data_IF_879778189624
#
_entry.id   IF_879778189624
#
_cell.length_a   1.000
_cell.length_b   1.000
_cell.length_c   1.000
_cell.angle_alpha   90.00
_cell.angle_beta   90.00
_cell.angle_gamma   90.00
#
_symmetry.space_group_name_H-M   'P 1'
#
loop_
_entity.id
_entity.type
_entity.pdbx_description
1 polymer ?
#
# COMPACT_ATOMS: atom_id res chain seq x y z
N UNK A 1 19.22 -12.04 19.96
CA UNK A 1 19.63 -12.07 18.41
C UNK A 1 20.50 -10.82 18.00
N UNK A 2 21.77 -10.58 17.53
CA UNK A 2 22.00 -9.13 17.30
C UNK A 2 21.62 -9.03 16.08
N UNK A 3 21.14 -7.43 15.93
CA UNK A 3 20.23 -7.05 15.06
C UNK A 3 21.06 -5.67 14.60
N UNK A 4 21.92 -5.47 13.39
CA UNK A 4 22.58 -4.07 13.01
C UNK A 4 21.91 -3.98 11.39
N UNK A 5 21.79 -2.86 11.11
CA UNK A 5 21.40 -2.48 9.35
C UNK A 5 20.57 -1.37 9.76
N UNK A 6 19.90 -1.06 8.05
CA UNK A 6 19.27 0.19 8.18
C UNK A 6 17.57 -0.32 7.41
N UNK A 7 16.82 0.36 7.78
CA UNK A 7 15.69 0.29 7.33
C UNK A 7 15.06 1.39 6.94
N UNK A 8 14.75 1.16 5.76
CA UNK A 8 14.26 2.68 4.78
C UNK A 8 12.32 2.48 5.60
N UNK A 9 11.76 3.64 5.13
CA UNK A 9 10.08 4.46 4.62
C UNK A 9 9.54 3.65 5.68
N UNK A 10 10.03 3.84 6.98
CA UNK A 10 8.99 3.57 8.86
C UNK A 10 8.63 4.46 8.65
N UNK A 11 7.36 4.31 8.39
CA UNK A 11 5.79 5.21 7.87
C UNK A 11 5.36 5.43 9.55
N UNK A 12 5.41 6.50 10.00
CA UNK A 12 4.63 7.23 11.12
C UNK A 12 5.88 6.93 12.01
N UNK A 13 6.74 6.72 11.83
CA UNK A 13 8.05 6.63 13.13
C UNK A 13 7.62 7.42 14.44
N UNK A 14 7.64 8.49 13.89
CA UNK A 14 7.39 9.92 14.96
C UNK A 14 6.51 9.46 16.03
N UNK A 15 5.42 8.46 15.62
CA UNK A 15 4.51 8.53 16.62
C UNK A 15 4.27 7.29 16.82
N UNK A 16 5.14 6.42 16.48
CA UNK A 16 5.49 4.86 16.71
C UNK A 16 6.69 4.70 18.57
N UNK A 17 5.73 3.63 19.34
CA UNK A 17 6.69 3.31 20.21
C UNK A 17 7.34 2.02 19.95
N UNK A 18 7.23 1.01 19.30
CA UNK A 18 7.59 -0.07 18.50
C UNK A 18 7.65 -0.23 16.61
N UNK A 19 8.56 -1.34 16.79
CA UNK A 19 8.58 -1.09 14.95
C UNK A 19 8.95 -2.70 14.93
N UNK A 20 8.26 -3.33 13.80
CA UNK A 20 8.65 -4.68 13.49
C UNK A 20 9.37 -4.82 12.10
N UNK A 21 10.56 -5.20 11.99
CA UNK A 21 11.55 -5.21 10.84
C UNK A 21 11.82 -5.88 10.68
N UNK A 22 12.15 -6.45 9.74
CA UNK A 22 12.79 -7.24 8.97
C UNK A 22 14.05 -7.83 8.83
N UNK A 23 14.08 -8.80 9.26
CA UNK A 23 16.00 -9.41 8.97
C UNK A 23 16.32 -10.76 8.61
N UNK A 24 17.30 -10.63 7.91
CA UNK A 24 17.93 -12.01 7.40
C UNK A 24 18.77 -12.52 8.36
N UNK A 25 18.66 -13.64 8.88
CA UNK A 25 19.07 -14.46 9.82
C UNK A 25 20.33 -15.86 9.07
N UNK A 26 21.53 -15.30 8.47
CA UNK A 26 22.05 -16.12 7.52
C UNK A 26 23.40 -17.30 8.74
N UNK A 27 22.69 -17.06 9.82
CA UNK A 27 23.52 -17.53 10.89
C UNK A 27 22.74 -18.32 11.69
N UNK A 28 21.43 -18.75 11.45
CA UNK A 28 20.43 -18.99 12.34
C UNK A 28 20.75 -21.15 11.78
N UNK A 29 20.54 -21.56 13.14
CA UNK A 29 21.05 -22.78 13.01
C UNK A 29 20.25 -23.64 12.35
N UNK A 30 18.91 -23.28 11.60
CA UNK A 30 17.84 -23.61 10.95
C UNK A 30 17.72 -23.02 9.02
N UNK A 31 18.83 -22.05 8.89
CA UNK A 31 18.84 -21.19 7.99
C UNK A 31 18.54 -21.76 6.12
N UNK A 32 18.53 -23.13 6.63
CA UNK A 32 18.20 -23.55 5.11
C UNK A 32 16.65 -23.55 5.45
N UNK A 33 16.16 -23.08 5.93
CA UNK A 33 14.60 -23.22 5.72
C UNK A 33 13.30 -22.11 6.91
N UNK A 34 14.21 -20.98 7.05
CA UNK A 34 13.81 -19.89 7.51
C UNK A 34 14.77 -18.57 6.85
N UNK A 35 14.48 -18.28 5.71
CA UNK A 35 15.49 -17.10 5.89
C UNK A 35 15.68 -15.96 6.18
N UNK A 36 14.11 -15.74 6.77
CA UNK A 36 14.11 -14.00 7.31
C UNK A 36 13.06 -14.20 8.91
N UNK A 37 13.15 -13.14 9.52
CA UNK A 37 12.71 -13.19 10.65
C UNK A 37 12.58 -11.92 10.50
N UNK A 38 11.08 -11.67 11.40
CA UNK A 38 10.58 -10.63 11.98
C UNK A 38 11.44 -10.06 13.24
N UNK A 39 11.87 -8.75 13.52
CA UNK A 39 12.33 -8.25 14.84
C UNK A 39 11.52 -7.25 15.98
N UNK A 40 11.00 -7.39 17.04
CA UNK A 40 10.43 -6.14 17.52
C UNK A 40 11.17 -5.56 18.12
N UNK A 41 11.12 -4.02 18.45
CA UNK A 41 12.44 -3.49 18.26
C UNK A 41 11.58 -2.05 18.93
N UNK A 42 11.87 -1.82 20.24
CA UNK A 42 11.20 -0.44 21.28
C UNK A 42 12.26 0.79 20.20
N UNK A 43 11.11 1.76 19.83
CA UNK A 43 11.59 2.91 19.16
C UNK A 43 12.57 3.70 19.68
N UNK A 44 12.92 3.52 21.19
CA UNK A 44 14.01 4.01 22.11
C UNK A 44 15.03 3.76 21.72
N UNK A 45 15.55 2.33 21.13
CA UNK A 45 16.46 1.81 21.10
C UNK A 45 16.89 2.00 19.72
N UNK A 46 16.35 2.59 18.82
CA UNK A 46 16.91 2.96 17.53
C UNK A 46 17.14 4.31 17.18
N UNK A 47 18.15 4.18 16.03
CA UNK A 47 18.43 5.76 16.22
C UNK A 47 17.16 6.08 14.78
N UNK A 48 16.47 7.24 14.63
CA UNK A 48 15.78 7.48 13.28
C UNK A 48 16.64 8.56 12.80
N UNK A 49 16.33 8.94 11.56
CA UNK A 49 17.22 9.74 11.17
C UNK A 49 16.44 10.24 9.96
N UNK A 50 16.32 11.77 9.86
CA UNK A 50 15.58 12.63 9.14
C UNK A 50 15.81 12.54 7.68
N UNK A 51 15.79 11.32 7.53
CA UNK A 51 15.77 11.11 5.60
C UNK A 51 14.09 11.15 4.74
N UNK A 52 13.15 11.61 5.28
CA UNK A 52 11.55 11.78 4.51
C UNK A 52 12.04 13.31 3.79
N UNK A 53 12.65 13.45 3.22
CA UNK A 53 12.51 14.99 2.12
C UNK A 53 11.73 14.34 1.22
N UNK A 54 10.69 14.38 0.91
CA UNK A 54 10.10 13.77 -0.24
C UNK A 54 9.06 14.65 -0.52
N UNK A 55 8.20 14.95 -1.78
CA UNK A 55 7.33 16.27 -2.54
C UNK A 55 6.26 15.54 -2.23
N UNK A 56 5.43 14.35 -1.86
CA UNK A 56 4.22 13.92 -1.42
C UNK A 56 4.22 12.83 -0.60
N UNK A 57 3.25 12.89 0.34
CA UNK A 57 3.21 12.13 1.62
C UNK A 57 3.99 12.36 2.45
N UNK A 58 4.50 13.60 2.79
CA UNK A 58 5.39 14.09 3.39
C UNK A 58 5.13 14.32 5.25
N UNK A 59 3.99 13.87 5.16
CA UNK A 59 3.28 14.10 6.98
C UNK A 59 3.30 12.53 7.25
N UNK A 60 3.77 11.63 6.28
CA UNK A 60 3.65 10.56 6.95
C UNK A 60 5.36 10.13 7.65
N UNK A 61 6.08 10.95 7.66
CA UNK A 61 7.44 10.49 8.04
C UNK A 61 8.30 9.57 8.22
N UNK A 62 8.03 9.22 6.59
CA UNK A 62 8.90 7.61 6.68
C UNK A 62 10.17 7.81 6.81
N UNK A 63 10.42 8.28 7.75
CA UNK A 63 12.12 8.17 8.15
C UNK A 63 12.74 6.94 8.03
N UNK A 64 14.17 6.56 8.22
CA UNK A 64 14.91 5.62 7.94
C UNK A 64 15.28 5.19 9.46
N UNK A 65 15.32 3.96 10.02
CA UNK A 65 15.70 3.90 10.94
C UNK A 65 17.06 2.58 10.90
N UNK A 66 17.88 2.93 12.00
CA UNK A 66 19.41 2.27 11.98
C UNK A 66 19.27 1.68 13.42
N UNK A 67 19.83 0.59 13.52
CA UNK A 67 20.20 -0.20 14.61
C UNK A 67 21.63 -0.15 14.73
N UNK A 68 22.90 -0.10 15.62
CA UNK A 68 24.04 0.09 15.89
C UNK A 68 23.68 -1.27 16.37
N UNK A 69 23.95 -2.96 16.42
CA UNK A 69 24.33 -3.65 16.57
C UNK A 69 23.12 -4.29 18.14
N UNK A 70 22.21 -3.48 17.79
CA UNK A 70 21.28 -3.91 18.89
C UNK A 70 21.08 -5.65 19.19
N UNK A 71 21.43 -5.73 21.01
CA UNK A 71 21.32 -7.35 21.35
C UNK A 71 19.81 -7.05 21.40
N UNK A 72 18.53 -8.03 20.80
CA UNK A 72 17.12 -8.59 20.92
C UNK A 72 17.08 -9.84 21.68
N UNK A 73 16.22 -9.72 22.25
CA UNK A 73 15.83 -11.06 23.50
C UNK A 73 15.04 -11.82 22.40
N UNK A 74 15.30 -13.15 22.94
CA UNK A 74 14.72 -14.32 21.35
C UNK A 74 13.13 -14.37 21.37
N UNK A 75 12.43 -13.39 22.70
CA UNK A 75 10.99 -13.57 22.72
C UNK A 75 10.40 -12.77 22.12
N UNK A 76 11.20 -11.86 21.30
CA UNK A 76 11.25 -10.12 20.36
C UNK A 76 11.18 -10.70 18.99
N UNK A 77 11.63 -12.14 18.63
CA UNK A 77 12.31 -12.62 17.42
C UNK A 77 11.51 -13.56 16.94
N UNK A 78 10.89 -13.39 15.92
CA UNK A 78 9.57 -14.42 15.36
C UNK A 78 10.20 -15.18 14.06
N UNK A 79 9.94 -16.23 13.47
CA UNK A 79 10.03 -16.52 11.98
C UNK A 79 9.10 -15.89 11.34
N UNK A 80 9.52 -15.51 10.15
CA UNK A 80 8.37 -14.66 9.46
C UNK A 80 7.71 -15.61 8.90
N UNK A 81 7.62 -16.78 8.87
CA UNK A 81 6.31 -17.90 8.32
C UNK A 81 5.16 -17.94 9.36
N UNK A 82 5.64 -18.16 10.40
CA UNK A 82 4.79 -18.12 11.75
C UNK A 82 4.17 -16.95 11.93
N UNK A 83 4.76 -15.83 11.77
CA UNK A 83 3.91 -14.31 12.02
C UNK A 83 2.79 -14.34 10.66
N UNK A 84 3.36 -14.37 9.25
CA UNK A 84 2.42 -14.26 8.29
C UNK A 84 1.85 -15.70 7.47
N UNK A 85 1.95 -16.46 8.04
CA UNK A 85 1.87 -17.80 7.33
C UNK A 85 0.25 -17.92 8.08
N UNK A 86 -0.13 -19.45 7.95
CA UNK A 86 -1.45 -20.04 8.30
C UNK A 86 -1.47 -20.35 9.48
N UNK A 87 -2.43 -19.87 10.53
CA UNK A 87 -2.44 -20.54 11.67
C UNK A 87 -3.34 -21.38 11.94
N UNK A 88 -3.36 -22.35 13.01
CA UNK A 88 -4.12 -23.72 13.32
C UNK A 88 -6.14 -22.24 13.23
N UNK A 89 -6.28 -23.34 13.07
CA UNK A 89 -8.13 -23.00 13.50
C UNK A 89 -8.13 -22.68 14.79
N UNK A 90 -8.91 -22.12 15.43
CA UNK A 90 -9.28 -21.54 16.55
C UNK A 90 -8.21 -21.02 17.36
N UNK A 91 -7.19 -20.42 16.63
CA UNK A 91 -6.23 -19.29 17.21
C UNK A 91 -6.98 -17.88 17.34
N UNK A 92 -7.65 -17.79 17.41
CA UNK A 92 -8.61 -16.34 18.00
C UNK A 92 -10.24 -16.34 17.62
N UNK A 93 -10.29 -15.93 18.03
CA UNK A 93 -12.45 -15.11 18.03
C UNK A 93 -12.67 -14.59 17.03
N UNK A 94 -11.41 -13.91 16.11
CA UNK A 94 -11.60 -13.13 14.52
C UNK A 94 -10.60 -14.27 13.85
N UNK A 95 -11.49 -13.99 12.47
CA UNK A 95 -10.86 -14.71 11.43
C UNK A 95 -9.41 -14.14 11.75
N UNK A 96 -9.33 -13.11 10.84
CA UNK A 96 -7.49 -12.33 11.17
C UNK A 96 -6.67 -13.24 11.88
N UNK A 97 -6.98 -13.17 13.05
CA UNK A 97 -5.82 -14.62 13.46
C UNK A 97 -5.57 -15.86 12.96
N UNK A 98 -6.87 -16.41 12.25
CA UNK A 98 -6.46 -17.74 11.44
C UNK A 98 -6.14 -17.77 10.05
N UNK A 99 -5.97 -16.62 9.37
CA UNK A 99 -5.93 -16.60 8.14
C UNK A 99 -4.79 -15.83 7.81
N UNK A 100 -3.62 -16.39 6.39
CA UNK A 100 -2.99 -15.48 6.49
C UNK A 100 -2.75 -14.02 6.27
N UNK A 101 -2.63 -13.02 6.79
CA UNK A 101 -2.62 -11.76 7.41
C UNK A 101 -1.67 -10.99 5.81
N UNK A 102 -0.94 -11.59 5.61
CA UNK A 102 -0.49 -10.40 4.57
C UNK A 102 -0.94 -9.64 3.05
N UNK A 103 -2.42 -10.73 2.38
CA UNK A 103 -3.05 -10.05 1.77
C UNK A 103 -4.07 -8.84 2.18
N UNK A 104 -4.58 -8.94 3.62
CA UNK A 104 -5.33 -7.87 4.07
C UNK A 104 -4.48 -6.78 4.40
N UNK A 105 -2.95 -6.88 4.82
CA UNK A 105 -1.85 -5.84 5.07
C UNK A 105 -1.43 -5.01 3.71
N UNK A 106 -1.49 -5.85 3.18
CA UNK A 106 -1.07 -4.86 1.67
C UNK A 106 -2.37 -5.08 0.84
N UNK A 107 -3.53 -4.97 1.29
CA UNK A 107 -5.07 -4.39 0.67
C UNK A 107 -5.45 -3.25 1.33
N UNK A 108 -4.91 -2.84 2.63
CA UNK A 108 -5.24 -2.15 3.34
C UNK A 108 -4.45 -0.70 3.20
N UNK A 109 -3.00 -0.72 2.38
CA UNK A 109 -2.75 0.46 1.43
C UNK A 109 -3.22 0.94 0.00
N UNK A 110 -4.33 0.62 0.00
CA UNK A 110 -5.39 1.47 -1.14
C UNK A 110 -6.36 2.28 -0.55
N UNK A 111 -6.55 2.28 0.65
CA UNK A 111 -7.42 2.84 1.26
C UNK A 111 -7.32 3.97 1.34
N UNK A 112 -6.05 4.67 1.62
CA UNK A 112 -5.46 6.31 1.59
C UNK A 112 -5.23 6.85 0.16
N UNK A 113 -5.06 6.18 -0.97
CA UNK A 113 -5.07 6.10 -2.32
C UNK A 113 -6.42 6.30 -2.76
N UNK A 114 -7.21 5.63 -2.65
CA UNK A 114 -9.19 5.77 -3.20
C UNK A 114 -9.34 7.17 -2.49
N UNK A 115 -9.39 7.49 -0.87
CA UNK A 115 -9.70 8.63 0.16
C UNK A 115 -8.92 10.04 -0.66
N UNK A 116 -7.57 9.54 -0.80
CA UNK A 116 -7.07 10.78 -1.35
C UNK A 116 -7.23 11.50 -2.68
N UNK A 117 -7.80 10.20 -3.74
CA UNK A 117 -7.90 10.72 -5.00
C UNK A 117 -9.48 11.48 -4.79
N UNK A 118 -10.33 10.83 -3.95
CA UNK A 118 -11.68 11.43 -3.76
C UNK A 118 -11.89 12.71 -3.28
N UNK A 119 -10.58 13.35 -2.12
CA UNK A 119 -10.64 14.33 -1.61
C UNK A 119 -10.52 15.24 -2.69
N UNK A 120 -9.28 15.07 -3.92
CA UNK A 120 -8.73 15.86 -5.08
C UNK A 120 -10.33 16.54 -6.04
N UNK A 121 -10.91 15.01 -6.06
CA UNK A 121 -12.33 15.57 -6.85
C UNK A 121 -12.71 16.08 -6.59
N UNK A 122 -13.20 15.94 -5.13
CA UNK A 122 -14.46 16.70 -4.21
C UNK A 122 -13.67 18.75 -4.10
N UNK A 123 -12.50 18.80 -3.82
CA UNK A 123 -11.58 19.95 -4.05
C UNK A 123 -12.05 20.57 -5.52
N UNK A 124 -11.44 19.99 -6.17
CA UNK A 124 -12.13 20.17 -7.39
C UNK A 124 -13.39 20.84 -8.22
N UNK A 125 -14.55 19.64 -7.74
CA UNK A 125 -16.09 20.69 -8.06
C UNK A 125 -16.32 21.68 -6.98
N UNK A 126 -15.86 22.01 -5.87
CA UNK A 126 -15.82 23.17 -4.63
C UNK A 126 -14.93 24.12 -5.58
N UNK A 127 -13.64 23.63 -6.12
CA UNK A 127 -13.25 25.14 -6.93
C UNK A 127 -13.86 25.80 -8.47
N UNK A 128 -14.44 24.48 -8.74
CA UNK A 128 -15.20 25.29 -10.22
C UNK A 128 -16.87 25.69 -9.56
N UNK A 129 -17.19 25.58 -8.33
CA UNK A 129 -18.17 25.95 -8.00
C UNK A 129 -18.30 27.40 -7.42
N UNK A 130 -16.91 27.75 -6.82
CA UNK A 130 -16.75 28.98 -6.43
C UNK A 130 -16.01 29.80 -7.74
N UNK A 131 -16.21 29.75 -8.83
CA UNK A 131 -15.82 30.38 -9.85
C UNK A 131 -16.83 31.56 -10.26
N UNK A 132 -17.07 32.16 -9.86
CA UNK A 132 -17.93 33.38 -10.52
C UNK A 132 -18.38 33.19 -12.42
N UNK A 133 -17.38 32.28 -13.02
CA UNK A 133 -17.60 32.26 -14.40
C UNK A 133 -18.22 30.85 -14.68
N UNK A 134 -18.79 30.42 -15.41
CA UNK A 134 -19.59 29.55 -16.03
C UNK A 134 -18.57 28.05 -16.26
N UNK A 135 -18.40 27.28 -15.77
CA UNK A 135 -17.54 26.24 -15.98
C UNK A 135 -17.52 25.96 -17.69
N UNK A 136 -16.27 25.95 -18.25
CA UNK A 136 -15.94 25.83 -19.66
C UNK A 136 -16.23 23.87 -19.75
N UNK A 137 -17.20 23.77 -21.10
CA UNK A 137 -17.43 22.50 -21.29
C UNK A 137 -16.47 21.14 -21.28
N UNK A 138 -14.93 21.58 -21.30
CA UNK A 138 -14.05 20.38 -21.19
C UNK A 138 -13.29 20.54 -19.61
N UNK A 139 -14.03 21.42 -18.64
CA UNK A 139 -13.43 21.31 -17.28
C UNK A 139 -14.81 20.27 -16.68
N UNK A 140 -16.42 20.30 -17.27
CA UNK A 140 -17.10 19.55 -17.11
C UNK A 140 -16.88 18.43 -17.41
N UNK A 141 -16.77 17.88 -18.87
CA UNK A 141 -16.29 16.48 -19.64
C UNK A 141 -14.73 15.83 -18.50
N UNK A 142 -14.23 16.91 -17.89
CA UNK A 142 -12.91 16.21 -17.10
C UNK A 142 -13.42 15.96 -15.83
N UNK A 143 -14.82 16.34 -15.20
CA UNK A 143 -14.79 16.30 -13.50
C UNK A 143 -15.80 14.76 -14.24
N UNK A 144 -16.93 14.48 -14.92
CA UNK A 144 -17.66 13.46 -15.13
C UNK A 144 -16.80 12.44 -15.16
N UNK A 145 -15.54 12.60 -16.49
CA UNK A 145 -14.57 11.36 -16.97
C UNK A 145 -14.46 10.98 -15.26
N UNK A 146 -13.55 11.56 -14.86
CA UNK A 146 -12.54 11.74 -13.33
C UNK A 146 -13.71 11.07 -12.66
N UNK A 147 -15.25 11.29 -12.41
CA UNK A 147 -15.97 11.13 -11.31
C UNK A 147 -16.39 9.61 -11.38
N UNK A 148 -16.91 9.37 -12.62
CA UNK A 148 -16.78 7.74 -13.24
C UNK A 148 -16.24 6.71 -13.18
N UNK A 149 -14.52 7.50 -13.39
CA UNK A 149 -13.66 6.84 -13.01
C UNK A 149 -12.74 6.25 -11.87
N UNK A 150 -13.48 7.08 -10.40
CA UNK A 150 -13.48 7.13 -9.13
C UNK A 150 -14.27 6.21 -8.72
N UNK A 151 -15.09 6.16 -9.35
CA UNK A 151 -16.74 5.53 -9.10
C UNK A 151 -16.34 3.79 -9.14
N UNK A 152 -15.51 3.58 -10.45
CA UNK A 152 -15.45 2.56 -10.95
C UNK A 152 -14.03 1.80 -9.94
N UNK A 153 -13.09 2.81 -9.65
CA UNK A 153 -12.37 2.27 -8.24
C UNK A 153 -12.93 1.95 -7.07
N UNK A 154 -14.16 2.74 -6.82
CA UNK A 154 -14.70 2.28 -5.66
C UNK A 154 -15.26 1.09 -5.67
N UNK A 155 -15.98 0.60 -6.70
CA UNK A 155 -16.33 -0.51 -6.81
C UNK A 155 -15.37 -1.70 -6.91
N UNK A 156 -14.16 -1.72 -7.24
CA UNK A 156 -12.95 -2.45 -7.43
C UNK A 156 -12.52 -2.54 -5.78
N UNK A 157 -12.17 -1.66 -5.40
CA UNK A 157 -12.40 -1.02 -3.55
C UNK A 157 -13.32 -2.57 -2.76
N UNK A 158 -14.12 -2.38 -3.10
CA UNK A 158 -15.23 -2.74 -1.76
C UNK A 158 -15.21 -4.71 -2.33
N UNK A 159 -14.89 -4.61 -3.80
CA UNK A 159 -14.71 -5.85 -4.25
C UNK A 159 -13.80 -6.36 -3.90
N UNK A 160 -12.22 -6.12 -3.91
CA UNK A 160 -10.79 -6.11 -3.02
C UNK A 160 -11.66 -6.58 -1.81
N UNK A 161 -12.22 -5.76 -1.03
CA UNK A 161 -12.37 -6.17 0.57
C UNK A 161 -12.94 -7.30 0.61
N UNK A 162 -14.36 -7.24 -0.04
CA UNK A 162 -15.38 -7.93 -0.05
C UNK A 162 -14.59 -9.91 -0.16
N UNK A 163 -14.01 -10.06 -1.11
CA UNK A 163 -13.14 -11.32 -1.15
C UNK A 163 -12.12 -12.05 -0.29
N UNK A 164 -11.93 -11.17 0.45
CA UNK A 164 -11.01 -10.73 1.73
C UNK A 164 -11.92 -11.42 2.33
N UNK A 165 -13.03 -10.69 3.02
CA UNK A 165 -13.67 -11.22 4.00
C UNK A 165 -14.10 -12.18 3.96
N UNK A 166 -14.83 -12.84 2.77
CA UNK A 166 -15.57 -14.08 2.56
C UNK A 166 -14.33 -15.10 2.59
N UNK A 167 -13.20 -14.63 2.01
CA UNK A 167 -12.21 -15.71 2.18
C UNK A 167 -11.46 -15.90 3.82
N UNK A 168 -11.58 -14.89 4.62
CA UNK A 168 -11.59 -14.79 6.07
C UNK A 168 -12.94 -15.56 7.16
N UNK A 169 -13.90 -15.31 6.52
CA UNK A 169 -15.18 -15.97 6.82
C UNK A 169 -15.02 -17.05 7.24
N UNK A 170 -14.71 -17.61 5.54
CA UNK A 170 -14.27 -18.99 5.25
C UNK A 170 -13.45 -19.85 5.73
N UNK A 171 -12.47 -19.26 6.52
CA UNK A 171 -11.39 -19.75 7.05
C UNK A 171 -10.64 -19.90 5.61
N UNK A 172 -10.04 -19.76 4.68
CA UNK A 172 -9.67 -20.48 3.64
C UNK A 172 -8.35 -19.57 2.84
N UNK A 173 -7.22 -19.72 2.90
CA UNK A 173 -6.25 -19.32 2.09
C UNK A 173 -6.54 -18.97 0.77
N UNK A 174 -6.11 -17.93 0.54
CA UNK A 174 -6.27 -17.62 -0.91
C UNK A 174 -5.24 -18.48 -1.93
N UNK A 175 -5.42 -18.84 -3.32
CA UNK A 175 -4.68 -19.44 -4.40
C UNK A 175 -3.74 -18.65 -4.56
N UNK A 176 -2.53 -18.96 -4.75
CA UNK A 176 -1.58 -17.84 -5.70
C UNK A 176 -2.18 -17.14 -6.81
N UNK A 177 -3.02 -17.43 -7.80
CA UNK A 177 -3.87 -16.85 -8.93
C UNK A 177 -4.55 -15.96 -7.80
N UNK A 178 -5.11 -15.96 -6.96
CA UNK A 178 -5.95 -15.20 -6.57
C UNK A 178 -5.33 -14.17 -6.12
N UNK A 179 -4.15 -14.43 -5.15
CA UNK A 179 -3.40 -13.51 -4.54
C UNK A 179 -2.58 -12.19 -5.69
N UNK A 180 -2.04 -12.91 -6.75
CA UNK A 180 -1.68 -12.28 -8.23
C UNK A 180 -2.92 -11.31 -8.63
N UNK A 181 -3.98 -11.75 -8.79
CA UNK A 181 -5.22 -11.36 -8.80
C UNK A 181 -5.37 -9.82 -8.11
N UNK A 182 -5.35 -10.23 -6.67
CA UNK A 182 -5.63 -8.92 -5.84
C UNK A 182 -4.27 -7.84 -5.91
N UNK A 183 -2.80 -8.48 -6.34
CA UNK A 183 -1.76 -7.29 -6.53
C UNK A 183 -2.03 -6.76 -7.99
N UNK A 184 -2.47 -6.83 -8.67
CA UNK A 184 -3.04 -6.68 -9.96
C UNK A 184 -4.30 -5.79 -9.53
N UNK A 185 -5.15 -5.96 -8.84
CA UNK A 185 -6.41 -5.07 -8.87
C UNK A 185 -5.74 -3.90 -7.93
N UNK A 186 -5.31 -4.13 -6.92
CA UNK A 186 -4.81 -3.04 -6.26
C UNK A 186 -3.68 -1.73 -7.20
N UNK A 187 -3.14 -2.32 -8.02
CA UNK A 187 -1.75 -1.66 -8.61
C UNK A 187 -2.91 -0.82 -9.88
N UNK A 188 -4.16 -1.81 -10.39
CA UNK A 188 -4.87 -0.88 -10.67
C UNK A 188 -5.75 0.15 -10.88
N UNK A 189 -6.48 -0.24 -9.76
CA UNK A 189 -6.82 0.77 -8.93
C UNK A 189 -6.31 2.18 -8.78
N UNK A 190 -5.15 2.07 -7.99
CA UNK A 190 -3.97 3.36 -7.78
C UNK A 190 -3.81 4.05 -8.70
N UNK A 191 -3.47 3.00 -9.76
CA UNK A 191 -3.49 4.10 -11.34
C UNK A 191 -4.95 4.71 -11.74
N UNK A 192 -5.84 4.32 -11.97
CA UNK A 192 -7.02 4.34 -12.19
C UNK A 192 -7.27 6.19 -10.67
N UNK A 193 -7.04 6.21 -9.75
CA UNK A 193 -6.68 7.10 -8.60
C UNK A 193 -5.88 8.28 -9.49
N UNK A 194 -4.63 7.79 -9.92
CA UNK A 194 -3.31 8.70 -10.33
C UNK A 194 -4.22 9.27 -11.79
N UNK A 195 -4.88 8.62 -12.56
CA UNK A 195 -5.00 9.11 -14.18
C UNK A 195 -6.36 10.05 -13.89
N UNK A 196 -6.88 9.99 -12.69
CA UNK A 196 -8.53 10.93 -12.44
C UNK A 196 -8.10 12.10 -12.10
N UNK A 197 -6.97 12.16 -10.82
CA UNK A 197 -6.82 13.17 -10.27
C UNK A 197 -5.48 14.18 -11.53
N UNK A 198 -4.85 13.25 -12.27
CA UNK A 198 -4.13 14.09 -13.21
C UNK A 198 -5.04 14.89 -14.07
N UNK A 199 -5.73 14.44 -14.69
CA UNK A 199 -7.23 14.69 -15.79
C UNK A 199 -7.44 16.07 -15.02
N UNK A 200 -7.68 16.46 -13.61
CA UNK A 200 -8.22 17.44 -13.25
C UNK A 200 -7.03 18.68 -12.90
N UNK A 201 -5.79 17.88 -12.76
CA UNK A 201 -4.60 18.96 -12.20
C UNK A 201 -4.19 19.26 -13.74
N UNK A 202 -3.87 18.62 -14.58
CA UNK A 202 -3.32 19.16 -16.10
C UNK A 202 -3.69 20.51 -16.81
N UNK A 203 -4.87 20.93 -16.59
CA UNK A 203 -6.02 22.08 -17.59
C UNK A 203 -5.77 22.91 -15.90
N UNK A 204 -5.27 22.48 -14.90
CA UNK A 204 -4.86 24.36 -14.03
C UNK A 204 -3.90 24.99 -14.50
N UNK A 205 -4.06 26.76 -14.51
CA UNK A 205 -3.20 27.00 -14.63
C UNK A 205 -1.74 27.09 -14.21
N UNK A 206 -0.40 27.61 -14.64
CA UNK A 206 0.89 27.91 -13.77
C UNK A 206 0.82 28.52 -12.90
N UNK A 207 -0.49 29.58 -12.83
CA UNK A 207 -0.70 30.32 -11.70
C UNK A 207 -1.49 29.39 -9.87
N UNK A 208 -1.96 28.18 -10.39
CA UNK A 208 -2.69 27.00 -9.37
C UNK A 208 -1.57 26.25 -9.15
N UNK A 209 -0.06 26.09 -9.58
CA UNK A 209 0.93 25.37 -9.95
C UNK A 209 1.64 25.86 -8.11
N UNK A 210 1.11 26.13 -7.18
CA UNK A 210 1.86 26.35 -6.01
C UNK A 210 1.99 24.93 -4.35
N UNK A 211 2.11 25.53 -4.10
CA UNK A 211 2.57 24.64 -2.92
C UNK A 211 1.06 24.25 -1.74
N UNK A 212 0.73 25.52 -2.23
CA UNK A 212 -0.57 26.02 -1.02
C UNK A 212 -1.34 25.47 -1.42
N UNK A 213 -1.83 24.91 -2.94
CA UNK A 213 -3.07 24.40 -3.56
C UNK A 213 -3.11 23.07 -3.06
N UNK A 214 -4.34 23.22 -2.58
CA UNK A 214 -4.71 21.70 -1.59
C UNK A 214 -4.46 20.38 -2.88
N UNK A 215 -5.15 20.55 -4.41
CA UNK A 215 -5.52 19.91 -5.24
C UNK A 215 -3.68 19.26 -6.00
N UNK A 216 -2.58 19.96 -5.54
CA UNK A 216 -1.89 19.83 -6.28
C UNK A 216 -1.01 19.04 -5.03
N UNK A 217 -1.55 19.39 -3.73
CA UNK A 217 -0.77 18.21 -2.71
C UNK A 217 -1.44 16.75 -3.03
N UNK A 218 -2.88 16.80 -3.24
CA UNK A 218 -3.17 15.52 -3.25
C UNK A 218 -2.62 14.85 -4.47
N UNK A 219 -2.35 15.66 -5.45
CA UNK A 219 -1.91 14.82 -6.89
C UNK A 219 0.21 14.51 -6.30
N UNK A 220 0.60 15.02 -5.78
CA UNK A 220 1.58 14.68 -5.73
C UNK A 220 1.73 13.48 -4.56
N UNK A 221 0.65 13.43 -3.45
CA UNK A 221 0.50 12.37 -2.34
C UNK A 221 0.44 11.05 -3.45
N UNK A 222 -0.80 10.99 -4.03
CA UNK A 222 -1.36 10.06 -5.00
C UNK A 222 0.15 10.00 -5.89
N UNK A 223 1.17 10.40 -6.77
CA UNK A 223 2.32 10.33 -7.17
C UNK A 223 3.25 9.71 -6.48
N UNK A 224 3.44 9.67 -5.16
CA UNK A 224 4.10 9.22 -3.76
C UNK A 224 3.57 8.15 -3.50
N UNK A 225 2.58 7.58 -3.27
CA UNK A 225 1.83 6.50 -2.94
C UNK A 225 1.79 5.35 -4.01
N UNK A 226 1.54 5.80 -5.59
CA UNK A 226 2.04 4.97 -6.75
C UNK A 226 3.32 4.68 -6.66
N UNK A 227 4.00 4.99 -6.05
CA UNK A 227 5.62 4.49 -6.04
C UNK A 227 6.18 2.84 -5.41
N UNK A 228 5.04 3.11 -4.37
CA UNK A 228 4.87 2.06 -3.42
C UNK A 228 4.95 0.86 -3.85
N UNK A 229 5.82 -0.48 -3.64
CA UNK A 229 6.09 -1.61 -3.91
C UNK A 229 4.72 -2.88 -4.18
N UNK A 230 4.17 -2.53 -3.60
CA UNK A 230 2.76 -3.55 -3.21
C UNK A 230 2.06 -2.98 -4.52
N UNK A 231 2.01 -1.55 -5.12
CA UNK A 231 1.31 -1.49 -5.73
C UNK A 231 2.14 -0.87 -7.18
N UNK A 232 3.66 -1.30 -7.38
CA UNK A 232 3.84 -1.08 -8.50
C UNK A 232 3.50 -1.64 -10.00
N UNK A 233 3.01 -1.16 -10.64
CA UNK A 233 2.27 -0.93 -12.02
C UNK A 233 2.81 -2.19 -12.70
N UNK A 234 4.18 -2.29 -13.31
CA UNK A 234 4.93 -3.48 -14.61
C UNK A 234 4.69 -5.08 -13.40
N UNK A 235 5.59 -5.06 -12.09
CA UNK A 235 5.58 -5.94 -11.40
C UNK A 235 4.21 -6.54 -11.21
N UNK A 236 3.33 -5.66 -11.25
CA UNK A 236 1.84 -6.38 -11.05
C UNK A 236 1.44 -6.90 -11.73
N UNK A 237 1.38 -6.03 -12.98
CA UNK A 237 0.74 -6.54 -14.38
C UNK A 237 1.50 -7.79 -14.89
N UNK A 238 2.65 -7.81 -14.93
CA UNK A 238 4.07 -8.88 -15.52
C UNK A 238 3.22 -10.51 -14.71
N UNK A 239 3.55 -10.27 -12.94
CA UNK A 239 3.34 -11.54 -12.75
C UNK A 239 1.97 -11.91 -12.91
N UNK A 240 0.82 -11.24 -12.97
CA UNK A 240 -0.81 -11.80 -12.96
C UNK A 240 -0.59 -12.32 -14.74
N UNK A 241 -0.01 -11.56 -15.78
CA UNK A 241 -0.22 -12.55 -16.85
C UNK A 241 0.12 -13.94 -17.22
N UNK A 242 1.53 -13.91 -16.69
CA UNK A 242 2.38 -15.01 -17.03
C UNK A 242 2.09 -16.17 -15.62
N UNK A 243 1.07 -15.97 -14.63
CA UNK A 243 0.29 -16.80 -13.45
C UNK A 243 -1.01 -17.54 -14.97
N UNK A 244 -1.56 -16.39 -15.22
CA UNK A 244 -2.59 -16.72 -16.04
C UNK A 244 -2.48 -17.45 -17.04
N UNK A 245 -1.25 -17.51 -18.13
CA UNK A 245 -0.80 -17.87 -19.05
C UNK A 245 0.23 -19.23 -18.55
N UNK A 246 0.64 -19.35 -17.50
CA UNK A 246 0.57 -20.26 -16.92
C UNK A 246 -0.18 -21.69 -16.61
N UNK A 247 -1.31 -21.25 -16.18
CA UNK A 247 -2.69 -21.70 -15.44
C UNK A 247 -3.27 -22.25 -17.27
N UNK A 248 -3.24 -22.01 -18.12
CA UNK A 248 -4.02 -22.12 -19.32
C UNK A 248 -3.15 -23.53 -20.03
N UNK A 249 -1.57 -22.84 -19.88
CA UNK A 249 -0.59 -24.27 -20.61
C UNK A 249 -1.14 -25.39 -19.89
N UNK A 250 -0.74 -25.40 -18.38
CA UNK A 250 -0.74 -26.58 -17.65
C UNK A 250 -2.25 -26.95 -17.62
N UNK A 251 -3.31 -26.31 -17.99
CA UNK A 251 -4.54 -27.03 -18.42
C UNK A 251 -4.72 -27.42 -19.40
N UNK A 252 -3.94 -27.59 -20.62
CA UNK A 252 -3.94 -28.90 -21.66
C UNK A 252 -3.11 -29.76 -21.41
N UNK A 253 -2.31 -30.64 -20.96
CA UNK A 253 -1.53 -31.51 -20.39
C UNK A 253 -2.51 -32.43 -19.45
#
# INVERSE_FOLDING_TARGET
>A
MRVSGRWRFSSGIEHATWLILNAPCPNHPTAGTTERLLVVIAKKDVVVLDSWNTTGMRATGSHDVVTPDLLVPHHEVFPLQHVFGHRPAGAGHEYLYCVPIVPFITTSIIGPVLGCAEGAYELHLQALARDNTAPCAIALERAAHSGAQLTAAGALFDSLVDRLHASGQAQRALTERQLLALKRDRSYLTHQCVEAVRRLVEHSSASLMTTENPLHRHWRDLQTMAAHRDVHWDSAMLASATSELNHCLNARH
#
